data_IF_864661056489
#
_entry.id   IF_864661056489
#
_cell.length_a   1.000
_cell.length_b   1.000
_cell.length_c   1.000
_cell.angle_alpha   90.00
_cell.angle_beta   90.00
_cell.angle_gamma   90.00
#
_symmetry.space_group_name_H-M   'P 1'
#
loop_
_entity.id
_entity.type
_entity.pdbx_description
1 polymer ?
#
# COMPACT_ATOMS: atom_id res chain seq x y z
N UNK A 1 -5.12 -1.78 16.80
CA UNK A 1 -3.55 -2.02 16.30
C UNK A 1 -3.05 -3.32 16.00
N UNK A 2 -2.59 -4.22 14.93
CA UNK A 2 -2.07 -5.36 15.22
C UNK A 2 -0.60 -4.90 15.77
N UNK A 3 -0.04 -6.07 16.31
CA UNK A 3 1.40 -6.26 16.79
C UNK A 3 2.16 -7.22 15.81
N UNK A 4 1.91 -7.66 15.41
CA UNK A 4 2.10 -9.19 14.78
C UNK A 4 1.59 -9.80 13.43
N UNK A 5 2.27 -9.30 11.88
CA UNK A 5 1.79 -9.58 10.90
C UNK A 5 1.08 -11.63 10.75
N UNK A 6 0.07 -12.49 10.54
CA UNK A 6 -0.07 -13.89 10.14
C UNK A 6 -1.28 -14.14 9.76
N UNK A 7 -1.27 -14.60 8.46
CA UNK A 7 -1.91 -14.85 7.55
C UNK A 7 -2.95 -16.18 8.34
N UNK A 8 -4.51 -16.22 7.53
CA UNK A 8 -5.69 -16.64 8.30
C UNK A 8 -5.37 -18.15 7.72
N UNK A 9 -5.79 -18.98 8.21
CA UNK A 9 -5.70 -20.69 8.03
C UNK A 9 -6.89 -21.13 7.05
N UNK A 10 -8.13 -19.94 7.72
CA UNK A 10 -9.29 -20.11 7.15
C UNK A 10 -9.77 -19.15 6.80
N UNK A 11 -11.24 -19.01 5.64
CA UNK A 11 -11.55 -17.90 5.11
C UNK A 11 -12.42 -17.32 6.29
N UNK A 12 -12.73 -16.25 6.72
CA UNK A 12 -13.43 -15.75 7.99
C UNK A 12 -13.32 -14.24 7.46
N UNK A 13 -14.31 -13.83 6.50
CA UNK A 13 -14.23 -12.27 5.28
C UNK A 13 -14.44 -11.03 6.90
N UNK A 14 -15.05 -11.84 7.92
CA UNK A 14 -15.47 -10.98 8.88
C UNK A 14 -14.28 -10.39 9.81
N UNK A 15 -13.33 -11.33 10.01
CA UNK A 15 -11.99 -11.61 11.02
C UNK A 15 -10.95 -10.87 9.91
N UNK A 16 -11.21 -11.59 8.69
CA UNK A 16 -9.69 -10.70 8.02
C UNK A 16 -10.12 -9.40 7.25
N UNK A 17 -11.14 -8.68 7.22
CA UNK A 17 -11.55 -7.86 7.18
C UNK A 17 -11.63 -6.76 8.31
N UNK A 18 -11.51 -7.08 9.27
CA UNK A 18 -11.32 -5.69 10.86
C UNK A 18 -9.45 -6.46 11.19
N UNK A 19 -8.86 -7.60 10.35
CA UNK A 19 -7.73 -7.66 10.49
C UNK A 19 -6.80 -6.76 9.35
N UNK A 20 -6.96 -6.94 8.57
CA UNK A 20 -6.46 -5.61 7.14
C UNK A 20 -6.99 -4.13 8.05
N UNK A 21 -8.05 -4.20 8.33
CA UNK A 21 -7.77 -2.33 9.07
C UNK A 21 -7.53 -2.18 9.92
N UNK A 22 -7.26 -3.23 10.97
CA UNK A 22 -6.17 -3.09 12.12
C UNK A 22 -4.38 -2.75 11.21
N UNK A 23 -4.53 -3.64 10.10
CA UNK A 23 -2.79 -3.49 9.41
C UNK A 23 -2.80 -1.57 9.37
N UNK A 24 -3.77 -1.05 8.47
CA UNK A 24 -4.37 0.05 7.77
C UNK A 24 -4.21 1.07 8.88
N UNK A 25 -4.77 1.24 10.43
CA UNK A 25 -4.50 1.89 11.52
C UNK A 25 -3.20 2.64 12.06
N UNK A 26 -2.03 1.24 11.84
CA UNK A 26 -0.76 0.95 12.15
C UNK A 26 -0.09 1.97 11.11
N UNK A 27 -0.61 2.10 9.78
CA UNK A 27 -0.06 2.93 8.73
C UNK A 27 -0.85 4.08 8.95
N UNK A 28 -1.96 4.69 9.17
CA UNK A 28 -2.27 5.63 9.41
C UNK A 28 -1.95 6.51 10.97
N UNK A 29 -1.65 5.76 12.00
CA UNK A 29 -0.46 6.29 13.13
C UNK A 29 0.60 6.41 13.07
N UNK A 30 1.41 5.57 12.07
CA UNK A 30 2.56 5.90 11.96
C UNK A 30 2.57 7.01 11.14
N UNK A 31 2.17 7.46 9.89
CA UNK A 31 1.97 8.62 9.15
C UNK A 31 1.59 9.69 10.27
N UNK A 32 0.53 9.64 11.01
CA UNK A 32 0.53 10.45 11.66
C UNK A 32 1.58 11.18 13.10
N UNK A 33 2.29 10.54 13.06
CA UNK A 33 3.06 10.53 14.33
C UNK A 33 3.15 9.62 15.43
N UNK A 34 1.44 9.35 15.66
CA UNK A 34 1.55 8.82 16.47
C UNK A 34 1.64 7.41 17.41
N UNK A 35 2.74 6.81 16.71
CA UNK A 35 3.27 5.47 16.29
C UNK A 35 4.89 5.63 16.18
N UNK A 36 5.64 4.95 16.94
CA UNK A 36 5.82 4.44 18.47
C UNK A 36 5.47 5.16 19.65
N UNK A 37 4.85 4.73 20.39
CA UNK A 37 4.44 5.46 21.97
C UNK A 37 4.79 4.46 22.77
N UNK A 38 5.39 4.59 23.83
CA UNK A 38 5.62 3.90 25.34
C UNK A 38 4.93 3.07 25.73
N UNK A 39 3.60 3.93 25.53
CA UNK A 39 2.13 3.08 26.37
C UNK A 39 1.41 2.28 25.54
N UNK A 40 1.02 2.51 24.17
CA UNK A 40 0.07 1.64 23.55
C UNK A 40 1.00 1.25 22.45
N UNK A 41 1.99 1.63 22.05
CA UNK A 41 2.50 0.68 20.97
C UNK A 41 3.98 1.41 20.35
N UNK A 42 4.90 0.16 21.61
CA UNK A 42 6.54 0.77 21.64
C UNK A 42 7.21 0.70 20.08
N UNK A 43 8.57 1.39 19.69
CA UNK A 43 9.45 0.63 18.56
C UNK A 43 9.58 -0.44 18.81
N UNK A 44 9.40 -1.19 19.78
CA UNK A 44 10.19 -2.37 19.76
C UNK A 44 8.79 -3.60 19.06
N UNK A 45 7.26 -2.90 19.63
CA UNK A 45 6.14 -3.75 18.99
C UNK A 45 6.39 -3.12 17.44
N UNK A 46 6.60 -2.07 17.41
CA UNK A 46 6.78 -1.79 15.83
C UNK A 46 7.99 -2.60 14.98
N UNK A 47 8.38 -2.52 15.64
CA UNK A 47 9.42 -2.92 14.96
C UNK A 47 9.36 -4.74 14.67
N UNK A 48 9.50 -5.42 15.24
CA UNK A 48 7.96 -7.00 15.90
C UNK A 48 7.23 -7.05 14.48
N UNK A 49 6.21 -6.44 14.49
CA UNK A 49 5.61 -5.99 13.24
C UNK A 49 5.89 -6.09 12.37
N UNK A 50 7.08 -5.18 11.93
CA UNK A 50 7.56 -4.91 10.46
C UNK A 50 8.36 -6.59 10.10
N UNK A 51 9.29 -6.93 11.43
CA UNK A 51 9.86 -8.30 10.93
C UNK A 51 8.95 -9.03 10.88
N UNK A 52 7.31 -9.44 11.34
CA UNK A 52 6.71 -10.48 10.89
C UNK A 52 5.99 -9.94 9.31
N UNK A 53 5.64 -8.37 9.16
CA UNK A 53 5.73 -8.31 7.71
C UNK A 53 6.51 -9.06 6.24
N UNK A 54 8.08 -8.66 7.06
CA UNK A 54 8.95 -9.88 6.40
C UNK A 54 8.65 -11.10 6.57
N UNK A 55 8.73 -11.69 7.55
CA UNK A 55 9.01 -13.32 7.88
C UNK A 55 7.78 -13.88 7.40
N UNK A 56 6.64 -13.47 6.81
CA UNK A 56 5.40 -13.96 6.66
C UNK A 56 4.96 -13.60 5.28
N UNK A 57 5.64 -12.67 4.63
CA UNK A 57 4.95 -12.62 2.98
C UNK A 57 4.91 -13.85 2.35
N UNK A 58 3.88 -13.97 1.32
CA UNK A 58 4.13 -15.22 0.95
C UNK A 58 5.03 -15.68 0.09
N UNK A 59 5.25 -16.49 0.09
CA UNK A 59 6.13 -16.93 -1.50
C UNK A 59 4.84 -17.76 -2.54
N UNK A 60 5.61 -17.88 -3.86
CA UNK A 60 4.31 -18.15 -4.75
C UNK A 60 4.01 -19.63 -4.16
N UNK A 61 2.54 -19.30 -4.72
CA UNK A 61 1.32 -20.26 -4.17
C UNK A 61 0.19 -20.44 -6.04
N UNK A 62 0.59 -21.45 -5.94
CA UNK A 62 -0.63 -22.12 -7.22
C UNK A 62 -0.86 -21.13 -8.32
N UNK A 63 0.07 -19.98 -9.05
CA UNK A 63 -0.32 -19.21 -9.92
C UNK A 63 -0.98 -17.75 -9.20
N UNK A 64 0.12 -18.12 -7.84
CA UNK A 64 -0.28 -16.23 -7.55
C UNK A 64 1.27 -15.80 -7.32
N UNK A 65 1.77 -14.97 -8.18
CA UNK A 65 2.94 -14.31 -8.06
C UNK A 65 3.63 -14.21 -6.33
N UNK A 66 4.60 -14.30 -6.00
CA UNK A 66 4.97 -13.79 -4.59
C UNK A 66 5.04 -12.60 -4.61
N UNK A 67 5.46 -12.48 -2.94
CA UNK A 67 5.56 -11.01 -2.57
C UNK A 67 4.46 -10.10 -1.80
N UNK A 68 3.37 -11.29 -2.36
CA UNK A 68 2.20 -10.65 -1.14
C UNK A 68 2.27 -10.34 0.02
N UNK A 69 1.12 -9.72 0.70
CA UNK A 69 1.08 -10.34 2.39
C UNK A 69 -0.60 -10.50 2.33
N UNK A 70 -1.03 -10.84 1.48
CA UNK A 70 -2.51 -11.73 1.51
C UNK A 70 -2.81 -12.18 2.91
N UNK A 71 -3.91 -12.07 3.07
CA UNK A 71 -4.43 -12.54 4.97
C UNK A 71 -5.62 -13.99 4.54
N UNK A 72 -5.74 -13.97 3.59
CA UNK A 72 -6.75 -15.18 2.99
C UNK A 72 -5.85 -16.45 3.48
N UNK A 73 -6.17 -17.06 3.69
CA UNK A 73 -5.52 -19.09 3.35
C UNK A 73 -5.29 -19.08 1.61
N UNK A 74 -4.77 -19.98 1.59
CA UNK A 74 -3.98 -20.57 0.60
C UNK A 74 -5.10 -21.37 -0.38
N UNK A 75 -6.49 -20.58 -0.66
CA UNK A 75 -7.76 -21.64 -1.85
C UNK A 75 -7.80 -20.37 -2.57
N UNK A 76 -8.78 -20.72 -3.12
CA UNK A 76 -9.34 -20.24 -4.50
C UNK A 76 -9.72 -19.35 -3.81
N UNK A 77 -9.92 -17.94 -3.48
CA UNK A 77 -11.33 -16.89 -3.87
C UNK A 77 -12.02 -16.17 -4.86
N UNK A 78 -13.33 -15.96 -4.61
CA UNK A 78 -13.76 -15.15 -5.95
C UNK A 78 -12.52 -13.71 -6.06
N UNK A 79 -13.06 -13.05 -7.09
CA UNK A 79 -12.08 -12.60 -7.90
C UNK A 79 -12.15 -10.66 -7.14
N UNK A 80 -13.43 -10.47 -6.65
CA UNK A 80 -13.75 -9.40 -5.93
C UNK A 80 -12.99 -9.59 -4.52
N UNK A 81 -13.34 -10.85 -3.80
CA UNK A 81 -12.56 -11.15 -2.49
C UNK A 81 -11.35 -10.84 -2.37
N UNK A 82 -9.85 -11.30 -3.92
CA UNK A 82 -9.14 -11.00 -3.85
C UNK A 82 -8.60 -9.95 -3.61
N UNK A 83 -9.26 -8.62 -4.22
CA UNK A 83 -8.88 -7.28 -3.90
C UNK A 83 -8.54 -7.10 -2.57
N UNK A 84 -9.60 -7.38 -1.45
CA UNK A 84 -9.73 -6.88 -0.57
C UNK A 84 -8.56 -7.54 0.85
N UNK A 85 -8.23 -8.60 0.07
CA UNK A 85 -7.65 -9.49 1.16
C UNK A 85 -6.35 -10.50 0.56
N UNK A 86 -5.98 -9.89 -0.95
CA UNK A 86 -4.84 -10.08 -1.47
C UNK A 86 -4.16 -8.79 -1.71
N UNK A 87 -4.93 -7.84 -2.17
CA UNK A 87 -4.27 -6.85 -3.37
C UNK A 87 -4.11 -5.63 -1.49
N UNK A 88 -5.00 -5.26 -1.35
CA UNK A 88 -5.38 -4.19 -0.19
C UNK A 88 -4.31 -4.18 1.03
N UNK A 89 -4.31 -5.83 1.50
CA UNK A 89 -3.25 -5.61 2.59
C UNK A 89 -1.27 -5.49 1.89
N UNK A 90 -1.48 -5.76 0.85
CA UNK A 90 -0.50 -5.93 0.33
C UNK A 90 0.36 -4.03 -0.11
N UNK A 91 -0.62 -3.44 -0.13
CA UNK A 91 -0.71 -2.34 -0.49
C UNK A 91 -0.55 -1.75 0.89
N UNK A 92 -1.22 -1.75 1.82
CA UNK A 92 -0.87 -1.83 3.35
C UNK A 92 0.54 -2.16 3.64
N UNK A 93 1.17 -2.85 3.55
CA UNK A 93 2.26 -3.04 4.00
C UNK A 93 3.75 -3.08 2.94
N UNK A 94 3.52 -2.47 2.10
CA UNK A 94 4.54 -1.41 0.89
C UNK A 94 4.88 -0.61 1.73
N UNK A 95 3.11 0.30 2.26
CA UNK A 95 2.87 1.54 2.53
C UNK A 95 4.02 1.32 3.73
N UNK A 96 3.47 1.03 4.77
CA UNK A 96 4.56 0.82 6.00
C UNK A 96 5.48 0.36 6.03
N UNK A 97 6.19 -0.34 5.23
CA UNK A 97 7.50 -0.74 4.83
C UNK A 97 8.04 0.68 4.55
N UNK A 98 7.67 1.24 3.72
CA UNK A 98 8.09 2.36 3.05
C UNK A 98 8.16 3.54 3.72
N UNK A 99 7.39 4.06 5.05
CA UNK A 99 7.47 5.14 5.82
C UNK A 99 8.15 4.75 6.82
N UNK A 100 8.29 3.31 7.21
CA UNK A 100 9.44 2.64 8.03
C UNK A 100 10.87 2.94 7.65
N UNK A 101 11.19 2.82 6.56
CA UNK A 101 12.26 3.07 5.85
C UNK A 101 12.77 4.16 6.08
N UNK A 102 12.08 5.19 5.55
CA UNK A 102 12.21 6.87 6.07
C UNK A 102 12.40 7.02 7.24
N UNK A 103 11.90 6.70 8.19
CA UNK A 103 11.39 7.18 9.48
C UNK A 103 12.95 6.85 10.41
N UNK A 104 12.89 5.30 10.13
CA UNK A 104 14.03 4.14 11.12
C UNK A 104 14.83 3.76 10.43
N UNK A 105 15.63 4.31 9.33
CA UNK A 105 16.67 3.88 8.34
C UNK A 105 18.06 3.09 9.08
N UNK A 106 18.29 3.28 10.33
CA UNK A 106 19.47 2.70 10.89
C UNK A 106 18.89 0.98 11.43
N UNK A 107 17.50 0.89 12.49
CA UNK A 107 16.83 0.02 12.59
C UNK A 107 16.75 -1.00 11.40
N UNK A 108 16.06 -0.35 10.27
CA UNK A 108 16.16 -1.18 8.83
C UNK A 108 17.11 -1.94 8.69
N UNK A 109 18.30 -1.12 8.62
CA UNK A 109 19.72 -1.54 8.23
C UNK A 109 19.81 -3.15 9.10
N UNK A 110 19.31 -3.32 9.98
CA UNK A 110 20.02 -4.39 10.89
C UNK A 110 18.24 -5.55 10.80
N UNK A 111 17.44 -5.08 9.80
CA UNK A 111 16.13 -6.01 9.51
C UNK A 111 17.04 -6.42 8.41
N UNK A 112 17.64 -8.54 8.64
CA UNK A 112 17.71 -8.82 7.29
C UNK A 112 16.36 -9.00 5.88
N UNK A 113 16.81 -9.21 4.89
CA UNK A 113 15.53 -9.18 3.86
C UNK A 113 14.78 -8.01 3.64
N UNK A 114 14.66 -6.94 4.13
CA UNK A 114 14.16 -5.63 4.13
C UNK A 114 13.70 -5.09 3.13
N UNK A 115 14.54 -4.81 2.35
CA UNK A 115 14.57 -4.50 0.86
C UNK A 115 13.98 -5.49 0.08
N UNK A 116 14.86 -6.69 0.32
CA UNK A 116 14.21 -7.96 -0.81
C UNK A 116 12.64 -7.87 -0.65
N UNK A 117 11.91 -8.04 0.36
CA UNK A 117 10.53 -8.13 0.82
C UNK A 117 10.19 -6.67 0.48
N UNK A 118 10.33 -6.07 0.52
CA UNK A 118 9.56 -4.34 -0.31
C UNK A 118 9.77 -4.28 -1.47
N UNK A 119 10.86 -5.02 -2.28
CA UNK A 119 11.18 -4.79 -4.01
C UNK A 119 9.94 -5.78 -4.16
N UNK A 120 9.60 -7.15 -3.70
CA UNK A 120 8.57 -8.42 -3.98
C UNK A 120 7.43 -7.67 -3.43
N UNK A 121 6.78 -6.98 -2.85
CA UNK A 121 6.10 -6.63 -2.90
C UNK A 121 4.96 -5.37 -3.24
N UNK A 122 6.16 -4.56 -3.62
CA UNK A 122 6.22 -3.66 -4.90
C UNK A 122 5.95 -3.82 -6.53
N UNK A 123 6.90 -5.40 -6.64
CA UNK A 123 6.23 -6.12 -7.68
C UNK A 123 4.96 -6.31 -7.59
N UNK A 124 5.16 -7.39 -6.88
CA UNK A 124 3.00 -7.92 -6.79
C UNK A 124 2.01 -6.76 -7.10
N UNK A 125 2.46 -5.77 -6.42
CA UNK A 125 2.06 -4.61 -6.66
C UNK A 125 1.32 -4.11 -7.79
N UNK A 126 2.00 -4.65 -8.90
CA UNK A 126 2.09 -4.06 -10.04
C UNK A 126 0.98 -4.83 -11.31
N UNK A 127 0.47 -6.49 -10.65
CA UNK A 127 -0.09 -7.25 -11.26
C UNK A 127 -1.33 -7.09 -12.22
N UNK A 128 -1.82 -6.25 -11.05
CA UNK A 128 -3.25 -5.34 -11.56
C UNK A 128 -3.19 -3.67 -12.07
N UNK A 129 -2.16 -3.48 -12.14
CA UNK A 129 -1.68 -2.10 -12.86
C UNK A 129 -2.59 -0.74 -11.84
N UNK A 130 -2.91 -1.30 -10.43
CA UNK A 130 -3.41 -0.54 -9.33
C UNK A 130 -4.76 -0.49 -9.53
N UNK A 131 -5.25 -1.13 -11.02
CA UNK A 131 -7.03 -1.11 -11.42
C UNK A 131 -7.93 -2.05 -10.96
N UNK A 132 -9.01 -1.90 -10.37
CA UNK A 132 -10.19 -2.57 -10.45
C UNK A 132 -10.39 -3.86 -11.74
N UNK A 133 -10.97 -4.43 -11.59
CA UNK A 133 -11.91 -5.36 -13.01
C UNK A 133 -12.94 -4.51 -13.02
N UNK A 134 -13.14 -4.23 -14.53
CA UNK A 134 -14.21 -3.12 -15.26
C UNK A 134 -14.77 -1.94 -14.54
N UNK A 135 -15.62 -1.74 -14.69
CA UNK A 135 -16.30 -0.71 -14.53
C UNK A 135 -15.70 0.43 -13.07
N UNK A 136 -15.40 -0.46 -11.95
CA UNK A 136 -15.22 -0.47 -11.02
C UNK A 136 -13.45 0.37 -10.76
N UNK A 137 -12.78 0.11 -11.91
CA UNK A 137 -10.99 0.36 -12.19
C UNK A 137 -10.87 1.44 -11.79
N UNK A 138 -11.17 2.71 -11.99
CA UNK A 138 -10.99 3.78 -10.84
C UNK A 138 -11.17 4.09 -9.40
N UNK A 139 -12.27 3.45 -8.72
CA UNK A 139 -12.36 3.38 -7.19
C UNK A 139 -11.23 2.67 -6.96
N UNK A 140 -10.45 1.36 -7.51
CA UNK A 140 -9.71 0.61 -7.05
C UNK A 140 -8.78 1.56 -7.26
N UNK A 141 -8.35 1.72 -8.31
CA UNK A 141 -7.00 3.01 -8.33
C UNK A 141 -7.16 3.92 -7.34
N UNK A 142 -8.13 4.82 -7.17
CA UNK A 142 -8.29 5.50 -5.67
C UNK A 142 -7.78 4.84 -4.49
N UNK A 143 -8.79 3.76 -3.89
CA UNK A 143 -7.87 3.34 -2.84
C UNK A 143 -6.44 3.07 -3.07
N UNK A 144 -6.03 1.91 -3.82
CA UNK A 144 -4.26 2.28 -3.87
C UNK A 144 -4.09 3.15 -3.57
N UNK A 145 -3.86 4.45 -4.47
CA UNK A 145 -3.07 5.47 -4.82
C UNK A 145 -3.04 5.93 -3.18
N UNK A 146 -4.52 6.44 -2.59
CA UNK A 146 -4.65 6.85 -0.98
C UNK A 146 -3.42 6.32 -0.10
N UNK A 147 -3.88 5.04 -0.32
CA UNK A 147 -2.59 3.49 0.89
C UNK A 147 -1.22 4.05 0.63
N UNK A 148 -1.12 4.01 -1.11
CA UNK A 148 0.62 4.14 -1.33
C UNK A 148 1.05 5.54 -0.96
N UNK A 149 0.26 6.91 -1.24
CA UNK A 149 0.63 7.72 -0.59
C UNK A 149 0.28 8.14 0.54
N UNK A 150 0.16 7.72 1.68
CA UNK A 150 0.12 7.65 3.13
C UNK A 150 1.27 7.16 3.27
N UNK A 151 1.54 5.72 3.18
CA UNK A 151 3.27 5.40 3.07
C UNK A 151 4.23 6.10 2.81
N UNK A 152 4.15 7.29 1.48
CA UNK A 152 5.03 7.87 0.86
C UNK A 152 6.18 6.99 -0.49
N UNK A 153 5.16 5.87 -0.58
CA UNK A 153 5.16 5.18 -2.18
C UNK A 153 5.99 5.88 -3.28
N UNK A 154 4.80 6.83 -3.25
CA UNK A 154 4.99 7.83 -4.77
C UNK A 154 6.69 8.25 -4.47
N UNK A 155 6.53 9.47 -3.20
CA UNK A 155 8.07 9.76 -3.33
C UNK A 155 9.33 9.12 -3.30
N UNK A 156 9.10 7.69 -2.47
CA UNK A 156 10.18 6.76 -2.39
C UNK A 156 10.67 5.94 -3.92
N UNK A 157 9.57 5.87 -4.70
CA UNK A 157 9.84 5.60 -5.93
C UNK A 157 10.34 7.45 -7.32
N UNK A 158 10.11 8.10 -6.84
CA UNK A 158 10.68 9.03 -7.68
C UNK A 158 12.14 9.17 -7.45
N UNK A 159 12.46 9.13 -6.27
CA UNK A 159 13.60 9.09 -5.95
C UNK A 159 14.57 8.39 -5.91
N UNK A 160 14.11 6.63 -6.60
CA UNK A 160 14.53 5.53 -6.41
C UNK A 160 14.14 4.66 -7.32
N UNK A 161 13.85 5.56 -8.57
CA UNK A 161 13.31 4.84 -9.82
C UNK A 161 13.30 3.30 -10.24
N UNK A 162 14.72 2.95 -9.76
CA UNK A 162 15.40 1.83 -9.97
C UNK A 162 14.82 0.78 -9.39
N UNK A 163 14.05 0.97 -8.15
CA UNK A 163 14.28 0.31 -6.74
C UNK A 163 12.85 -0.88 -7.57
N UNK A 164 12.05 -0.24 -8.04
CA UNK A 164 10.85 -1.21 -8.70
C UNK A 164 10.47 -0.07 -9.63
N UNK A 165 10.85 -0.28 -10.91
CA UNK A 165 10.93 0.41 -12.51
C UNK A 165 9.25 0.48 -12.80
N UNK A 166 8.94 -1.00 -12.54
CA UNK A 166 7.06 -1.49 -12.84
C UNK A 166 6.34 -0.67 -12.18
N UNK A 167 6.66 -0.25 -10.79
CA UNK A 167 5.80 0.02 -10.02
C UNK A 167 5.66 1.42 -10.02
N UNK A 168 6.51 2.09 -10.53
CA UNK A 168 6.85 3.70 -10.82
C UNK A 168 6.61 4.05 -11.84
N UNK A 169 6.33 3.31 -13.33
CA UNK A 169 5.92 3.65 -14.41
C UNK A 169 4.22 3.82 -13.44
N UNK A 170 3.66 2.98 -13.65
CA UNK A 170 2.19 2.73 -12.50
C UNK A 170 1.58 3.54 -12.41
N UNK A 171 2.53 4.21 -10.99
CA UNK A 171 2.49 5.22 -9.55
C UNK A 171 2.27 6.54 -10.72
N UNK A 172 3.69 6.84 -11.59
CA UNK A 172 3.74 7.73 -12.33
C UNK A 172 2.74 8.11 -13.14
N UNK A 173 1.99 7.70 -14.26
CA UNK A 173 1.05 7.29 -15.01
C UNK A 173 -0.58 7.47 -13.92
N UNK A 174 -0.69 7.24 -13.08
CA UNK A 174 -1.96 7.38 -11.67
C UNK A 174 -1.50 8.91 -11.82
N UNK A 175 -0.61 9.38 -11.52
CA UNK A 175 -0.73 10.86 -10.78
C UNK A 175 -1.25 11.40 -11.74
N UNK A 176 -0.22 11.58 -13.34
CA UNK A 176 -0.56 12.42 -14.08
C UNK A 176 -2.07 11.98 -14.49
N UNK A 177 -2.65 10.85 -15.12
CA UNK A 177 -4.64 10.59 -15.01
C UNK A 177 -5.26 11.47 -13.83
N UNK A 178 -4.86 11.30 -12.61
CA UNK A 178 -5.25 12.04 -11.57
C UNK A 178 -5.33 13.54 -11.94
N UNK A 179 -4.25 13.92 -12.32
CA UNK A 179 -4.07 15.73 -12.90
C UNK A 179 -5.03 15.97 -14.00
N UNK A 180 -4.53 15.29 -15.00
CA UNK A 180 -5.18 15.45 -16.04
C UNK A 180 -7.09 15.90 -15.95
N UNK A 181 -7.49 14.77 -15.12
CA UNK A 181 -8.62 14.59 -14.68
C UNK A 181 -8.99 15.67 -14.09
N UNK A 182 -8.51 16.18 -12.70
CA UNK A 182 -8.98 17.37 -12.35
C UNK A 182 -8.61 18.59 -13.30
N UNK A 183 -8.10 18.62 -14.24
CA UNK A 183 -7.58 20.02 -14.76
C UNK A 183 -9.18 20.32 -15.95
N UNK A 184 -9.33 18.70 -16.43
CA UNK A 184 -10.33 18.74 -17.30
C UNK A 184 -11.91 19.03 -16.83
N UNK A 185 -11.95 18.72 -15.62
CA UNK A 185 -13.09 18.37 -15.39
C UNK A 185 -13.88 16.86 -15.57
N UNK A 186 -12.51 16.28 -15.56
CA UNK A 186 -13.46 14.84 -16.10
C UNK A 186 -12.80 13.84 -15.21
N UNK A 187 -13.93 14.37 -13.85
CA UNK A 187 -13.96 13.86 -12.17
C UNK A 187 -14.73 12.46 -12.12
N UNK A 188 -15.71 12.07 -13.12
CA UNK A 188 -17.53 11.28 -12.80
C UNK A 188 -16.84 10.10 -13.57
N UNK A 189 -17.19 9.28 -12.49
CA UNK A 189 -17.22 7.68 -12.79
C UNK A 189 -18.44 7.40 -13.84
N UNK A 190 -18.58 6.32 -13.94
CA UNK A 190 -19.51 5.68 -15.10
C UNK A 190 -20.97 5.13 -14.74
N UNK A 191 -20.74 5.93 -13.40
CA UNK A 191 -22.02 5.49 -12.46
C UNK A 191 -22.29 7.27 -11.79
N UNK A 192 -22.10 8.42 -12.03
CA UNK A 192 -22.40 9.35 -11.41
C UNK A 192 -21.24 9.76 -10.41
N UNK A 193 -20.41 8.33 -9.92
CA UNK A 193 -19.67 9.04 -8.64
C UNK A 193 -18.44 10.59 -9.45
N UNK A 194 -18.28 11.22 -8.14
CA UNK A 194 -17.43 12.44 -8.76
C UNK A 194 -16.37 11.87 -7.90
N UNK A 195 -14.82 11.59 -8.32
CA UNK A 195 -14.08 11.71 -7.85
C UNK A 195 -12.86 12.83 -7.30
N UNK A 196 -13.48 13.86 -7.53
CA UNK A 196 -12.72 15.21 -7.41
C UNK A 196 -12.28 15.21 -5.88
N UNK A 197 -12.95 15.03 -5.04
CA UNK A 197 -12.29 14.93 -3.50
C UNK A 197 -11.40 13.98 -3.17
N UNK A 198 -11.51 12.81 -3.74
CA UNK A 198 -10.97 11.65 -3.87
C UNK A 198 -9.21 12.23 -4.38
N UNK A 199 -9.57 12.90 -5.53
CA UNK A 199 -8.09 13.11 -6.78
C UNK A 199 -7.27 14.02 -6.08
N UNK A 200 -7.87 14.81 -5.68
CA UNK A 200 -7.49 16.14 -4.63
C UNK A 200 -6.46 15.85 -3.56
N UNK A 201 -7.18 15.00 -2.82
CA UNK A 201 -6.47 14.32 -1.32
C UNK A 201 -5.40 13.46 -1.77
N UNK A 202 -5.24 12.55 -3.13
CA UNK A 202 -4.23 11.90 -3.15
C UNK A 202 -2.94 12.89 -3.92
N UNK A 203 -3.11 14.08 -4.71
CA UNK A 203 -2.32 14.91 -5.04
C UNK A 203 -1.66 16.00 -3.62
N UNK A 204 -2.67 16.03 -2.93
CA UNK A 204 -2.23 17.34 -0.85
C UNK A 204 -1.39 15.78 -1.01
N UNK A 205 -1.86 14.81 -0.49
CA UNK A 205 -1.01 13.61 0.40
C UNK A 205 0.47 13.69 -0.41
N UNK A 206 0.95 13.42 -1.13
CA UNK A 206 1.83 13.83 -2.15
C UNK A 206 2.50 14.95 -2.38
N UNK A 207 1.99 16.23 -2.47
CA UNK A 207 2.49 17.11 -1.92
C UNK A 207 3.08 17.51 -0.73
N UNK A 208 2.19 17.45 -0.06
CA UNK A 208 2.62 18.29 1.65
C UNK A 208 3.75 17.38 2.12
N UNK A 209 4.43 16.36 1.28
CA UNK A 209 5.35 15.31 1.73
C UNK A 209 6.32 15.66 1.42
N UNK A 210 6.54 16.50 0.34
CA UNK A 210 7.67 16.69 -0.88
C UNK A 210 8.82 17.70 -0.48
N UNK A 211 8.14 18.84 0.26
CA UNK A 211 8.63 20.29 0.28
C UNK A 211 9.65 20.63 -1.07
N UNK A 212 9.48 19.97 -2.41
CA UNK A 212 9.74 20.20 -3.63
C UNK A 212 8.45 19.88 -4.42
N UNK A 213 7.98 20.11 -5.55
CA UNK A 213 6.86 19.80 -6.46
C UNK A 213 7.30 18.35 -7.39
N UNK A 214 7.01 16.96 -7.15
CA UNK A 214 7.17 15.77 -8.14
C UNK A 214 5.69 16.40 -8.75
N UNK A 215 5.49 17.73 -8.94
CA UNK A 215 4.57 17.45 -10.51
C UNK A 215 5.01 18.98 -11.23
N UNK A 216 6.54 19.04 -11.14
CA UNK A 216 6.97 20.02 -12.26
C UNK A 216 7.57 19.36 -13.57
N UNK A 217 6.93 18.80 -14.44
CA UNK A 217 7.55 18.88 -15.98
C UNK A 217 5.96 18.69 -16.87
#
# INVERSE_FOLDING_TARGET
>A
MIKKFTPFTKIDTTEMSIYVNSMYEVLIAMDKNLIPNEKDYSIKELTNYIKSLIKNQRNDLNNIQDGSWSVAPDTMMPSDARVDFNFRPTYIAISTLTIFNFRYPDIVNEISNFKKALKSGMLFSTYRGLSGHGYGGTYGMIDAMKILSIGKVPLYLYENPEFSPELNQIVMESIKYIQESLNSGDTKGAWGEDYREDFSSILELIKLKNGNELLSS
#
